data_IF_943929855773
#
_entry.id   IF_943929855773
#
_cell.length_a   1.000
_cell.length_b   1.000
_cell.length_c   1.000
_cell.angle_alpha   90.00
_cell.angle_beta   90.00
_cell.angle_gamma   90.00
#
_symmetry.space_group_name_H-M   'P 1'
#
loop_
_entity.id
_entity.type
_entity.pdbx_description
1 polymer ?
#
# COMPACT_ATOMS: atom_id res chain seq x y z
N UNK A 1 20.31 37.76 -7.72
CA UNK A 1 21.40 37.70 -8.84
C UNK A 1 21.33 36.07 -8.77
N UNK A 2 20.97 35.68 -9.94
CA UNK A 2 20.85 33.60 -9.98
C UNK A 2 21.79 33.24 -10.49
N UNK A 3 22.87 32.30 -10.30
CA UNK A 3 23.67 31.72 -11.13
C UNK A 3 24.29 30.76 -10.39
N UNK A 4 24.39 29.41 -10.68
CA UNK A 4 23.85 28.80 -11.88
C UNK A 4 24.37 26.81 -11.15
N UNK A 5 23.47 26.50 -12.33
CA UNK A 5 23.46 25.10 -12.07
C UNK A 5 24.50 24.50 -13.12
N UNK A 6 25.44 23.60 -12.30
CA UNK A 6 27.11 23.39 -13.23
C UNK A 6 26.96 21.83 -12.74
N UNK A 7 26.94 21.55 -14.23
CA UNK A 7 26.99 19.97 -14.82
C UNK A 7 26.97 18.78 -13.90
N UNK A 8 26.02 17.75 -14.14
CA UNK A 8 26.50 16.49 -13.28
C UNK A 8 27.38 15.93 -14.17
N UNK A 9 28.38 15.42 -14.10
CA UNK A 9 29.91 14.72 -14.89
C UNK A 9 29.56 13.09 -14.71
N UNK A 10 28.68 12.98 -15.85
CA UNK A 10 28.36 11.17 -15.42
C UNK A 10 29.73 10.75 -16.28
N UNK A 11 30.49 9.89 -15.27
CA UNK A 11 31.64 9.07 -15.42
C UNK A 11 31.17 7.60 -15.56
N UNK A 12 31.17 7.06 -16.94
CA UNK A 12 30.76 5.62 -17.11
C UNK A 12 32.61 4.72 -16.87
N UNK A 13 32.05 4.02 -16.15
CA UNK A 13 33.75 3.34 -15.44
C UNK A 13 33.21 1.95 -16.33
N UNK A 14 33.83 2.04 -17.76
CA UNK A 14 34.06 0.60 -18.69
C UNK A 14 35.44 0.33 -17.88
N UNK A 15 35.23 -1.07 -17.62
CA UNK A 15 36.63 -1.54 -17.66
C UNK A 15 36.24 -2.91 -17.80
N UNK A 16 37.09 -3.61 -18.83
CA UNK A 16 36.39 -4.63 -19.65
C UNK A 16 36.23 -5.86 -19.22
N UNK A 17 35.52 -6.60 -19.74
CA UNK A 17 35.29 -8.14 -19.86
C UNK A 17 34.57 -8.30 -20.86
N UNK A 18 34.60 -8.56 -22.11
CA UNK A 18 33.81 -8.99 -23.14
C UNK A 18 34.01 -9.92 -23.62
N UNK A 19 32.74 -11.16 -23.50
CA UNK A 19 32.43 -12.59 -23.80
C UNK A 19 31.02 -12.82 -24.08
N UNK A 20 30.67 -12.67 -25.20
CA UNK A 20 29.65 -13.02 -26.31
C UNK A 20 27.94 -13.34 -25.96
N UNK A 21 27.32 -11.98 -26.44
CA UNK A 21 26.50 -12.49 -27.54
C UNK A 21 25.09 -11.17 -27.96
N UNK A 22 25.23 -11.10 -29.28
CA UNK A 22 24.09 -10.21 -29.82
C UNK A 22 23.15 -11.02 -30.16
N UNK A 23 22.52 -11.45 -28.81
CA UNK A 23 21.28 -12.34 -28.85
C UNK A 23 19.88 -11.22 -28.63
N UNK A 24 19.56 -10.83 -29.81
CA UNK A 24 18.22 -9.92 -30.06
C UNK A 24 17.35 -11.01 -29.86
N UNK A 25 16.36 -10.81 -28.88
CA UNK A 25 14.88 -11.42 -28.56
C UNK A 25 14.94 -12.37 -26.99
N UNK A 26 14.60 -11.99 -25.78
CA UNK A 26 14.22 -12.72 -25.41
C UNK A 26 12.95 -11.84 -24.51
N UNK A 27 12.05 -11.60 -24.48
CA UNK A 27 11.08 -11.35 -23.77
C UNK A 27 10.60 -12.18 -22.91
N UNK A 28 11.20 -12.00 -21.34
CA UNK A 28 11.45 -12.32 -20.47
C UNK A 28 11.26 -11.83 -19.25
N UNK A 29 11.36 -10.43 -19.24
CA UNK A 29 11.22 -9.85 -18.25
C UNK A 29 10.10 -9.19 -17.40
N UNK A 30 8.53 -10.25 -17.57
CA UNK A 30 7.58 -9.86 -17.40
C UNK A 30 7.09 -10.68 -15.85
N UNK A 31 7.88 -11.63 -15.74
CA UNK A 31 7.72 -12.47 -14.48
C UNK A 31 8.53 -12.00 -13.23
N UNK A 32 10.21 -11.68 -13.03
CA UNK A 32 10.77 -11.40 -12.24
C UNK A 32 10.24 -10.01 -11.65
N UNK A 33 9.79 -9.21 -12.54
CA UNK A 33 9.39 -7.73 -11.28
C UNK A 33 7.82 -7.99 -10.99
N UNK A 34 7.36 -9.01 -11.18
CA UNK A 34 5.94 -9.68 -10.57
C UNK A 34 6.26 -9.95 -9.21
N UNK A 35 7.00 -11.15 -9.03
CA UNK A 35 7.62 -11.26 -7.86
C UNK A 35 8.64 -10.53 -6.96
N UNK A 36 9.09 -9.36 -7.34
CA UNK A 36 9.21 -8.28 -6.54
C UNK A 36 8.25 -7.52 -6.04
N UNK A 37 7.68 -7.33 -6.93
CA UNK A 37 6.36 -6.28 -6.33
C UNK A 37 5.47 -7.04 -5.50
N UNK A 38 4.98 -8.09 -5.48
CA UNK A 38 4.18 -9.59 -4.68
C UNK A 38 4.92 -9.58 -3.29
N UNK A 39 6.15 -9.60 -3.40
CA UNK A 39 6.96 -9.75 -1.53
C UNK A 39 7.05 -8.28 -1.07
N UNK A 40 6.78 -7.20 -1.78
CA UNK A 40 6.94 -5.76 -1.19
C UNK A 40 5.94 -5.29 -0.57
N UNK A 41 4.35 -6.02 -1.68
CA UNK A 41 3.15 -5.74 -1.29
C UNK A 41 2.82 -6.62 -0.07
N UNK A 42 3.50 -7.87 -0.30
CA UNK A 42 3.00 -8.95 1.17
C UNK A 42 3.76 -8.25 2.56
N UNK A 43 5.41 -7.94 2.37
CA UNK A 43 5.76 -6.67 3.62
C UNK A 43 4.97 -5.39 3.99
N UNK A 44 4.14 -4.97 2.87
CA UNK A 44 3.51 -3.76 3.48
C UNK A 44 2.11 -3.95 4.40
N UNK A 45 1.75 -5.23 3.49
CA UNK A 45 0.36 -5.35 4.35
C UNK A 45 0.38 -6.20 5.48
N UNK A 46 1.75 -7.12 5.93
CA UNK A 46 1.83 -7.81 7.34
C UNK A 46 2.83 -6.48 8.02
N UNK A 47 2.94 -5.55 7.65
CA UNK A 47 3.38 -3.90 8.43
C UNK A 47 2.04 -3.68 8.46
N UNK A 48 1.41 -3.26 8.12
CA UNK A 48 -0.07 -2.40 8.20
C UNK A 48 -1.04 -3.69 9.11
N UNK A 49 -0.97 -4.88 9.15
CA UNK A 49 -1.32 -5.39 10.09
C UNK A 49 -0.84 -5.69 11.38
N UNK A 50 0.66 -5.70 11.44
CA UNK A 50 0.92 -5.13 12.54
C UNK A 50 0.94 -3.93 13.23
N UNK A 51 1.24 -3.34 12.48
CA UNK A 51 0.15 -1.56 13.20
C UNK A 51 -0.97 -1.25 13.31
N UNK A 52 -1.94 -2.36 12.81
CA UNK A 52 -3.42 -2.46 13.08
C UNK A 52 -3.62 -2.98 14.31
N UNK A 53 -3.02 -4.00 14.88
CA UNK A 53 -2.71 -5.03 16.16
C UNK A 53 -2.16 -3.75 17.35
N UNK A 54 -1.18 -3.05 16.77
CA UNK A 54 -0.79 -2.00 18.02
C UNK A 54 -1.38 -0.97 18.20
N UNK A 55 -2.67 -0.64 17.00
CA UNK A 55 -3.42 0.77 17.41
C UNK A 55 -4.53 0.25 17.98
N UNK A 56 -4.96 -1.37 17.80
CA UNK A 56 -6.32 -1.93 18.47
C UNK A 56 -5.76 -1.56 19.97
N UNK A 57 -4.77 -2.53 20.56
CA UNK A 57 -4.38 -2.42 21.78
C UNK A 57 -4.48 -1.01 22.50
N UNK A 58 -3.67 0.40 21.80
CA UNK A 58 -3.54 1.75 22.65
C UNK A 58 -5.02 1.86 22.53
N UNK A 59 -6.26 1.75 21.95
CA UNK A 59 -7.21 1.99 21.66
C UNK A 59 -8.30 1.84 22.78
N UNK A 60 -7.96 0.25 22.87
CA UNK A 60 -7.92 -0.84 24.12
C UNK A 60 -7.34 0.07 25.69
N UNK A 61 -6.29 0.34 25.93
CA UNK A 61 -6.12 1.10 26.97
C UNK A 61 -7.07 3.06 26.76
N UNK A 62 -6.70 3.11 25.89
CA UNK A 62 -7.24 3.98 25.67
C UNK A 62 -8.86 4.60 26.07
N UNK A 63 -9.70 3.22 25.82
CA UNK A 63 -11.06 3.05 26.06
C UNK A 63 -11.05 2.75 27.57
N UNK A 64 -10.05 1.89 28.34
CA UNK A 64 -9.87 1.68 29.61
C UNK A 64 -9.43 3.13 30.36
N UNK A 65 -9.37 3.87 29.98
CA UNK A 65 -9.04 5.82 30.55
C UNK A 65 -10.50 5.78 30.17
N UNK A 66 -10.71 6.14 28.71
CA UNK A 66 -12.58 6.70 29.10
C UNK A 66 -13.52 6.13 29.79
N UNK A 67 -13.25 5.24 29.81
CA UNK A 67 -14.33 4.30 31.06
C UNK A 67 -14.56 5.09 32.43
N UNK A 68 -13.23 5.29 32.77
CA UNK A 68 -13.06 6.07 33.95
C UNK A 68 -13.77 7.36 34.21
N UNK A 69 -14.77 8.02 33.09
CA UNK A 69 -15.50 8.93 32.84
C UNK A 69 -15.27 10.24 32.39
N UNK A 70 -14.29 10.21 31.29
CA UNK A 70 -13.73 11.28 30.67
C UNK A 70 -14.30 12.04 29.27
N UNK A 71 -15.11 11.56 28.96
CA UNK A 71 -15.84 11.61 27.52
C UNK A 71 -17.02 12.04 27.36
N UNK A 72 -17.50 13.70 26.72
CA UNK A 72 -18.90 13.72 26.87
C UNK A 72 -19.79 12.86 26.44
N UNK A 73 -21.08 12.86 25.97
CA UNK A 73 -21.76 11.94 24.89
C UNK A 73 -22.29 13.39 24.03
N UNK A 74 -21.70 14.24 23.79
CA UNK A 74 -21.53 14.95 22.40
C UNK A 74 -20.40 13.99 21.42
N UNK A 75 -19.39 13.89 22.04
CA UNK A 75 -18.43 12.73 21.28
C UNK A 75 -18.40 11.54 20.79
N UNK A 76 -19.54 11.19 21.75
CA UNK A 76 -20.23 9.93 21.03
C UNK A 76 -20.54 9.70 19.89
N UNK A 77 -21.19 10.82 19.82
CA UNK A 77 -22.52 10.76 18.57
C UNK A 77 -21.84 11.12 17.29
N UNK A 78 -20.38 12.34 17.62
CA UNK A 78 -19.46 12.26 16.65
C UNK A 78 -18.78 11.47 16.37
N UNK A 79 -18.40 10.52 16.81
CA UNK A 79 -17.50 9.06 16.44
C UNK A 79 -18.47 8.28 15.27
N UNK A 80 -20.03 8.32 15.95
CA UNK A 80 -20.91 7.28 15.24
C UNK A 80 -20.92 8.11 13.79
N UNK A 81 -21.20 9.18 13.93
CA UNK A 81 -21.30 10.35 12.29
C UNK A 81 -20.45 9.63 11.26
N UNK A 82 -19.50 9.90 11.97
CA UNK A 82 -17.57 9.81 11.51
C UNK A 82 -17.62 8.47 11.18
N UNK A 83 -17.47 7.16 11.93
CA UNK A 83 -18.21 6.10 11.23
C UNK A 83 -18.85 5.86 10.58
N UNK A 84 -20.07 6.00 10.31
CA UNK A 84 -21.43 6.04 9.51
C UNK A 84 -20.88 6.45 7.98
N UNK A 85 -19.90 7.72 8.05
CA UNK A 85 -19.18 7.94 6.79
C UNK A 85 -18.43 6.76 6.00
N UNK A 86 -17.49 6.39 7.27
CA UNK A 86 -16.11 5.78 6.87
C UNK A 86 -16.90 4.77 6.09
N UNK A 87 -18.16 3.75 6.71
CA UNK A 87 -18.67 3.01 6.37
C UNK A 87 -19.58 2.50 5.16
N UNK A 88 -19.79 3.49 4.92
CA UNK A 88 -20.54 3.86 3.22
C UNK A 88 -19.36 3.92 2.12
N UNK A 89 -18.49 4.54 2.97
CA UNK A 89 -17.15 4.56 1.54
C UNK A 89 -16.72 3.30 1.62
N UNK A 90 -16.64 2.58 2.75
CA UNK A 90 -15.84 0.54 2.74
C UNK A 90 -17.14 -0.06 1.79
N UNK A 91 -18.62 0.21 2.23
CA UNK A 91 -19.21 -0.18 1.18
C UNK A 91 -19.13 -0.50 -0.42
N UNK A 92 -19.07 1.03 -0.98
CA UNK A 92 -19.07 1.42 -2.16
C UNK A 92 -17.90 0.34 -2.74
N UNK A 93 -16.73 0.45 -1.83
CA UNK A 93 -15.50 -0.61 -2.17
C UNK A 93 -16.03 -2.06 -2.24
N UNK A 94 -16.32 -2.15 -1.29
CA UNK A 94 -16.97 -3.60 -1.29
C UNK A 94 -17.93 -4.33 -2.76
N UNK A 95 -18.44 -3.40 -3.07
CA UNK A 95 -19.42 -3.47 -4.32
C UNK A 95 -18.49 -3.35 -5.62
N UNK A 96 -17.50 -3.24 -5.58
CA UNK A 96 -16.58 -2.64 -6.92
C UNK A 96 -15.59 -4.13 -6.88
N UNK A 97 -15.02 -4.12 -5.60
CA UNK A 97 -14.98 -5.84 -5.11
C UNK A 97 -15.29 -7.31 -5.93
N UNK A 98 -16.44 -6.77 -5.39
CA UNK A 98 -17.92 -7.74 -5.79
C UNK A 98 -17.79 -7.96 -7.53
N UNK A 99 -17.73 -7.27 -7.94
CA UNK A 99 -18.14 -6.63 -9.29
C UNK A 99 -16.89 -7.15 -10.15
N UNK A 100 -16.11 -6.92 -9.82
CA UNK A 100 -14.82 -7.38 -10.33
C UNK A 100 -14.14 -8.78 -10.02
N UNK A 101 -14.27 -9.44 -9.07
CA UNK A 101 -14.56 -10.69 -9.15
C UNK A 101 -15.45 -11.96 -9.96
N UNK A 102 -16.69 -10.93 -9.78
CA UNK A 102 -17.68 -11.60 -11.22
C UNK A 102 -17.32 -11.24 -12.48
N UNK A 103 -16.48 -10.35 -12.51
CA UNK A 103 -16.27 -9.93 -14.20
C UNK A 103 -14.78 -11.10 -14.44
N UNK A 104 -14.14 -11.41 -13.53
CA UNK A 104 -13.21 -11.91 -13.90
C UNK A 104 -13.20 -14.12 -13.92
N UNK A 105 -14.40 -13.67 -12.87
CA UNK A 105 -15.27 -15.85 -12.71
C UNK A 105 -15.80 -15.78 -14.01
N UNK A 106 -16.35 -14.50 -15.10
CA UNK A 106 -17.16 -14.99 -15.92
C UNK A 106 -15.90 -15.07 -17.16
N UNK A 107 -14.98 -14.49 -16.97
CA UNK A 107 -13.82 -14.83 -18.02
C UNK A 107 -12.91 -16.33 -17.71
N UNK A 108 -12.95 -16.61 -16.94
CA UNK A 108 -12.15 -18.26 -16.06
C UNK A 108 -12.90 -19.38 -16.78
N UNK A 109 -13.89 -18.88 -16.93
CA UNK A 109 -14.70 -20.45 -17.13
C UNK A 109 -15.09 -20.65 -18.96
#
# INVERSE_FOLDING_TARGET
MIGGIGALQFKPATDGAEAGSPGLLQSGAGTQASESVAGSFAEALSHAASKTVNSLQNAEQMSIQALKGDADTRQVVDAVLSAQQALQTTIAIRDKVVSAYLEISRMNI
#
